data_IF_391195151771
#
_entry.id   IF_391195151771
#
_cell.length_a   1.000
_cell.length_b   1.000
_cell.length_c   1.000
_cell.angle_alpha   90.00
_cell.angle_beta   90.00
_cell.angle_gamma   90.00
#
_symmetry.space_group_name_H-M   'P 1'
#
loop_
_entity.id
_entity.type
_entity.pdbx_description
1 polymer ?
#
# COMPACT_ATOMS: atom_id res chain seq x y z
N UNK A 1 -3.57 -4.71 -19.01
CA UNK A 1 -3.73 -4.07 -17.60
C UNK A 1 -3.71 -3.27 -17.00
N UNK A 2 -4.50 -2.65 -16.14
CA UNK A 2 -4.66 -1.30 -15.25
C UNK A 2 -4.36 -1.38 -13.99
N UNK A 3 -3.17 -1.24 -13.68
CA UNK A 3 -2.60 -1.01 -12.07
C UNK A 3 -3.23 0.15 -11.57
N UNK A 4 -3.92 -0.08 -10.21
CA UNK A 4 -4.01 0.85 -8.67
C UNK A 4 -3.09 1.21 -8.22
N UNK A 5 -2.78 1.94 -7.59
CA UNK A 5 -2.03 2.02 -6.72
C UNK A 5 -2.34 3.30 -6.01
N UNK A 6 -1.83 2.93 -4.22
CA UNK A 6 -2.07 3.72 -3.00
C UNK A 6 -3.86 3.61 -3.11
N UNK A 7 -4.29 2.06 -2.67
CA UNK A 7 -6.04 1.42 -3.07
C UNK A 7 -5.85 1.93 -1.44
N UNK A 8 -6.84 2.50 -0.76
CA UNK A 8 -6.51 2.54 0.89
C UNK A 8 -7.73 1.65 0.87
N UNK A 9 -7.35 0.57 1.96
CA UNK A 9 -7.90 -0.64 2.79
C UNK A 9 -8.11 -0.28 4.43
N UNK A 10 -8.73 -1.14 5.27
CA UNK A 10 -9.18 -1.27 6.15
C UNK A 10 -9.35 -3.01 6.37
N UNK A 11 -8.30 -3.43 7.36
CA UNK A 11 -8.62 -4.83 7.66
C UNK A 11 -8.62 -5.21 8.67
N UNK A 12 -9.65 -6.35 8.33
CA UNK A 12 -9.58 -7.05 10.24
C UNK A 12 -8.35 -7.40 10.73
N UNK A 13 -8.21 -7.72 12.20
CA UNK A 13 -7.19 -8.64 12.54
C UNK A 13 -6.85 -9.92 12.57
N UNK A 14 -7.64 -10.73 11.80
CA UNK A 14 -7.83 -12.06 11.42
C UNK A 14 -7.41 -12.82 9.89
N UNK A 15 -7.22 -10.66 9.16
CA UNK A 15 -6.32 -11.60 7.78
C UNK A 15 -5.41 -11.95 7.64
N UNK A 16 -4.96 -12.90 6.57
CA UNK A 16 -3.64 -13.16 6.38
C UNK A 16 -3.08 -12.59 5.07
N UNK A 17 -1.68 -13.21 5.33
CA UNK A 17 -0.60 -12.91 4.02
C UNK A 17 -1.63 -13.80 2.92
N UNK A 18 -2.09 -15.06 3.16
CA UNK A 18 -1.95 -16.04 2.08
C UNK A 18 -3.38 -15.51 1.42
N UNK A 19 -4.32 -14.88 2.08
CA UNK A 19 -5.87 -14.37 1.54
C UNK A 19 -5.11 -13.19 1.35
N UNK A 20 -4.60 -12.00 1.30
CA UNK A 20 -3.45 -11.17 0.71
C UNK A 20 -3.23 -11.63 -0.75
N UNK A 21 -2.36 -12.58 -0.77
CA UNK A 21 -1.54 -12.76 -2.18
C UNK A 21 -2.85 -13.55 -3.02
N UNK A 22 -3.93 -14.31 -2.87
CA UNK A 22 -4.61 -14.43 -3.71
C UNK A 22 -6.05 -13.48 -3.94
N UNK A 23 -5.83 -12.30 -3.01
CA UNK A 23 -7.02 -11.33 -3.43
C UNK A 23 -8.28 -11.89 -2.66
N UNK A 24 -8.60 -12.95 -1.54
CA UNK A 24 -9.37 -13.11 -0.95
C UNK A 24 -9.69 -13.04 0.34
N UNK A 25 -8.83 -11.58 0.63
CA UNK A 25 -9.18 -10.80 2.30
C UNK A 25 -10.41 -9.88 1.76
N UNK A 26 -10.17 -9.45 3.23
CA UNK A 26 -11.89 -8.63 3.50
C UNK A 26 -11.73 -7.41 3.66
N UNK A 27 -11.89 -6.02 2.77
CA UNK A 27 -11.98 -4.97 3.50
C UNK A 27 -13.42 -4.22 4.32
N UNK A 28 -12.81 -4.00 5.51
CA UNK A 28 -13.92 -3.39 6.06
C UNK A 28 -14.58 -2.29 5.77
N UNK A 29 -13.60 -1.69 5.74
CA UNK A 29 -14.02 -0.15 4.84
C UNK A 29 -14.24 0.60 3.88
N UNK A 30 -14.44 -0.54 2.55
CA UNK A 30 -14.87 -0.18 1.46
C UNK A 30 -14.34 0.89 0.60
N UNK A 31 -13.31 1.29 0.75
CA UNK A 31 -12.66 2.68 0.36
C UNK A 31 -12.07 2.63 -1.40
N UNK A 32 -11.98 0.96 -1.53
CA UNK A 32 -11.81 1.26 -3.15
C UNK A 32 -12.95 1.17 -3.82
N UNK A 33 -14.37 1.37 -3.59
CA UNK A 33 -15.40 1.91 -4.26
C UNK A 33 -16.05 3.39 -4.15
N UNK A 34 -15.28 3.86 -3.14
CA UNK A 34 -15.73 5.00 -3.06
C UNK A 34 -14.96 6.33 -3.57
N UNK A 35 -15.68 6.95 -3.75
CA UNK A 35 -15.47 8.23 -5.29
C UNK A 35 -14.33 9.46 -4.10
N UNK A 36 -13.64 9.53 -4.12
CA UNK A 36 -12.38 10.78 -3.43
C UNK A 36 -13.25 12.22 -4.28
N UNK A 37 -13.15 12.55 -3.49
CA UNK A 37 -13.16 14.33 -3.52
C UNK A 37 -12.53 14.99 -3.84
N UNK A 38 -11.89 15.98 -4.81
CA UNK A 38 -10.94 16.60 -4.95
C UNK A 38 -10.74 18.21 -4.18
N UNK A 39 -10.37 17.90 -2.97
CA UNK A 39 -10.41 19.23 -2.45
C UNK A 39 -9.82 20.83 -3.03
N UNK A 40 -8.46 20.12 -3.03
CA UNK A 40 -7.68 20.80 -4.07
C UNK A 40 -6.70 20.62 -4.99
N UNK A 41 -6.03 21.03 -6.26
CA UNK A 41 -5.38 20.84 -7.10
C UNK A 41 -4.40 22.09 -7.72
N UNK A 42 -3.37 21.96 -6.80
CA UNK A 42 -2.66 23.36 -6.76
C UNK A 42 -1.30 22.76 -7.86
N UNK A 43 -1.38 23.12 -8.91
CA UNK A 43 -0.47 22.26 -9.96
C UNK A 43 1.13 23.09 -10.33
N UNK A 44 0.55 24.64 -9.81
CA UNK A 44 2.10 25.13 -9.27
C UNK A 44 2.46 24.36 -8.77
N UNK A 45 2.31 23.86 -7.43
CA UNK A 45 3.45 23.35 -5.92
C UNK A 45 3.01 21.98 -6.42
N UNK A 46 2.60 20.94 -7.39
CA UNK A 46 2.31 20.25 -7.94
C UNK A 46 1.81 19.29 -6.74
N UNK A 47 0.71 19.52 -6.20
CA UNK A 47 0.24 19.14 -4.91
C UNK A 47 -1.14 18.91 -5.43
N UNK A 48 -1.74 17.76 -5.41
CA UNK A 48 -3.59 16.94 -5.18
C UNK A 48 -3.67 16.90 -4.14
N UNK A 49 -5.02 17.23 -3.06
CA UNK A 49 -5.63 16.92 -1.96
C UNK A 49 -7.02 16.28 -2.45
N UNK A 50 -7.16 15.03 -1.35
CA UNK A 50 -8.34 13.96 -2.39
C UNK A 50 -8.50 13.65 -0.85
N UNK A 51 -9.88 14.12 -0.56
CA UNK A 51 -10.98 13.49 1.05
C UNK A 51 -12.00 12.18 -0.05
N UNK A 52 -12.30 11.69 1.14
CA UNK A 52 -13.29 10.67 1.42
C UNK A 52 -13.42 10.21 2.53
N UNK A 53 -15.31 10.06 2.91
CA UNK A 53 -15.50 10.07 3.85
C UNK A 53 -16.39 8.34 3.99
N UNK A 54 -16.20 7.31 5.15
CA UNK A 54 -17.07 6.23 5.04
C UNK A 54 -17.38 5.04 6.09
N UNK A 55 -18.38 4.73 6.58
CA UNK A 55 -18.05 3.65 7.82
C UNK A 55 -16.90 2.88 7.56
N UNK A 56 -16.46 2.13 8.75
CA UNK A 56 -15.52 1.18 8.70
C UNK A 56 -16.35 -0.04 10.32
N UNK A 57 -15.97 -0.84 10.11
CA UNK A 57 -16.12 -1.45 11.20
C UNK A 57 -15.18 -2.18 11.86
N UNK A 58 -14.91 -1.65 12.92
CA UNK A 58 -13.37 -2.36 13.97
C UNK A 58 -13.55 -3.33 13.93
N UNK A 59 -12.22 -3.78 14.75
CA UNK A 59 -12.21 -5.58 15.21
C UNK A 59 -12.58 -5.39 16.78
N UNK A 60 -13.43 -4.57 17.04
CA UNK A 60 -14.39 -4.75 18.40
C UNK A 60 -15.50 -4.76 18.20
N UNK A 61 -15.74 -4.83 16.94
CA UNK A 61 -17.36 -5.36 16.27
C UNK A 61 -18.39 -3.66 16.36
N UNK A 62 -17.59 -2.46 16.77
CA UNK A 62 -17.57 -1.06 16.41
C UNK A 62 -17.85 -1.00 14.96
N UNK A 63 -19.16 -0.32 15.41
CA UNK A 63 -19.58 0.80 13.73
C UNK A 63 -18.66 2.16 14.18
N UNK A 64 -17.87 3.00 13.74
CA UNK A 64 -17.64 3.92 13.16
C UNK A 64 -17.35 4.84 11.55
N UNK A 65 -17.28 6.05 11.70
CA UNK A 65 -16.85 6.49 10.44
C UNK A 65 -15.34 7.08 10.33
N UNK A 66 -14.99 7.26 9.25
CA UNK A 66 -13.82 7.65 9.39
C UNK A 66 -14.04 8.69 7.94
N UNK A 67 -13.06 9.73 7.68
CA UNK A 67 -12.30 10.40 7.10
C UNK A 67 -11.26 10.49 6.81
N UNK A 68 -10.72 9.95 5.53
CA UNK A 68 -9.60 9.77 4.44
C UNK A 68 -8.88 11.08 4.06
N UNK A 69 -8.17 11.73 4.01
CA UNK A 69 -7.46 12.90 3.23
C UNK A 69 -6.12 12.41 3.10
N UNK A 70 -6.13 12.73 1.42
CA UNK A 70 -4.68 12.14 0.86
C UNK A 70 -4.40 13.25 0.19
N UNK A 71 -3.28 13.42 0.70
CA UNK A 71 -2.15 14.74 -0.02
C UNK A 71 -1.24 14.03 -1.21
N UNK A 72 -1.26 14.24 -2.01
CA UNK A 72 -0.15 14.17 -2.94
C UNK A 72 0.93 14.84 -3.36
N UNK A 73 2.33 14.86 -3.30
CA UNK A 73 3.11 16.07 -3.79
C UNK A 73 3.93 15.40 -4.30
N UNK A 74 4.29 15.79 -6.04
CA UNK A 74 5.68 15.34 -7.19
C UNK A 74 6.14 15.82 -6.61
N UNK A 75 7.49 15.28 -6.50
CA UNK A 75 8.42 16.17 -6.73
C UNK A 75 9.41 15.29 -8.15
N UNK A 76 10.07 15.49 -9.30
CA UNK A 76 10.75 14.80 -10.07
C UNK A 76 10.78 13.30 -10.37
N UNK A 77 11.97 12.63 -9.18
CA UNK A 77 11.93 11.35 -9.09
C UNK A 77 11.02 11.05 -7.67
N UNK A 78 10.54 11.77 -7.18
CA UNK A 78 9.24 11.71 -6.42
C UNK A 78 8.31 11.33 -5.79
N UNK A 79 7.46 10.81 -5.45
CA UNK A 79 6.21 10.93 -4.86
C UNK A 79 6.16 10.59 -3.25
N UNK A 80 5.50 11.86 -2.89
CA UNK A 80 5.21 11.76 -1.59
C UNK A 80 3.24 11.99 -1.11
N UNK A 81 2.70 10.65 -0.47
CA UNK A 81 1.75 10.75 0.05
C UNK A 81 1.74 10.81 1.17
N UNK A 82 1.03 11.94 2.19
CA UNK A 82 0.73 12.32 3.06
C UNK A 82 -1.15 11.81 3.66
N UNK A 83 -1.32 11.16 4.13
CA UNK A 83 -2.54 10.66 5.12
C UNK A 83 -2.82 10.98 6.20
N UNK A 84 -3.79 11.27 6.41
CA UNK A 84 -4.45 12.08 7.51
C UNK A 84 -5.91 11.30 7.53
N UNK A 85 -5.98 10.36 8.67
CA UNK A 85 -7.32 9.69 9.21
C UNK A 85 -7.58 10.09 10.42
N UNK A 86 -9.29 10.88 10.07
CA UNK A 86 -9.96 10.79 11.39
C UNK A 86 -11.35 10.20 11.77
N UNK A 87 -11.09 9.47 12.92
CA UNK A 87 -12.30 9.38 13.70
C UNK A 87 -13.61 10.17 14.18
N UNK A 88 -14.61 10.23 12.87
CA UNK A 88 -15.31 11.25 12.97
C UNK A 88 -16.88 10.52 13.20
N UNK A 89 -16.81 9.30 13.51
CA UNK A 89 -17.71 8.79 14.51
C UNK A 89 -17.50 9.12 16.10
N UNK A 90 -18.85 7.96 16.45
CA UNK A 90 -19.09 8.61 17.97
C UNK A 90 -18.53 7.21 18.95
N UNK A 91 -17.75 6.39 18.60
CA UNK A 91 -17.20 5.07 18.95
C UNK A 91 -15.95 4.95 18.42
N UNK A 92 -14.96 4.50 19.67
CA UNK A 92 -13.63 3.86 19.19
C UNK A 92 -13.27 3.32 18.09
N UNK A 93 -12.75 3.33 17.46
CA UNK A 93 -12.31 2.23 15.92
C UNK A 93 -10.66 2.29 16.23
N UNK A 94 -10.84 0.23 16.22
CA UNK A 94 -9.39 -0.33 15.85
C UNK A 94 -10.03 -1.29 15.27
N UNK A 95 -8.58 -0.84 14.35
CA UNK A 95 -8.51 -1.59 12.66
C UNK A 95 -7.15 -1.67 12.02
N UNK A 96 -6.90 -2.00 11.40
CA UNK A 96 -5.60 -2.32 10.63
C UNK A 96 -5.58 -1.47 9.36
N UNK A 97 -5.48 0.02 8.82
CA UNK A 97 -5.09 0.81 7.58
C UNK A 97 -3.90 0.00 7.09
N UNK A 98 -4.23 0.06 5.51
CA UNK A 98 -3.18 -0.85 4.72
C UNK A 98 -3.39 -0.53 3.18
N UNK A 99 -2.75 0.92 2.88
CA UNK A 99 -2.48 0.77 1.55
C UNK A 99 -2.06 0.08 0.65
N UNK A 100 -2.59 -0.13 -0.32
CA UNK A 100 -1.99 -1.12 -1.62
C UNK A 100 -1.00 -0.55 -2.38
N UNK A 101 0.14 -0.91 -2.65
CA UNK A 101 0.98 -0.09 -3.37
C UNK A 101 1.67 -1.06 -4.54
N UNK A 102 1.32 -0.71 -5.70
CA UNK A 102 0.84 -1.61 -6.60
C UNK A 102 2.00 -1.35 -7.75
N UNK A 103 3.72 -1.72 -7.57
CA UNK A 103 4.62 -1.64 -9.19
C UNK A 103 4.80 -2.60 -9.87
N UNK A 104 5.09 -2.09 -11.12
CA UNK A 104 5.14 -3.13 -12.29
C UNK A 104 6.04 -2.18 -12.91
N UNK A 105 7.45 -3.56 -12.41
CA UNK A 105 8.52 -3.08 -13.57
C UNK A 105 8.55 -3.83 -14.77
N UNK A 106 8.98 -3.20 -15.78
CA UNK A 106 9.57 -3.57 -17.07
C UNK A 106 10.16 -5.41 -17.23
N UNK A 107 10.62 -5.10 -16.24
CA UNK A 107 10.94 -7.20 -16.47
C UNK A 107 10.38 -8.01 -16.22
N UNK A 108 9.83 -8.58 -17.15
CA UNK A 108 8.42 -9.76 -16.96
C UNK A 108 9.10 -11.56 -16.19
N UNK A 109 10.40 -10.95 -16.05
CA UNK A 109 11.61 -11.96 -15.73
C UNK A 109 11.36 -11.68 -14.05
N UNK A 110 11.20 -12.62 -13.15
CA UNK A 110 10.96 -12.56 -11.96
C UNK A 110 12.78 -12.76 -11.35
N UNK A 111 13.46 -12.86 -11.85
CA UNK A 111 14.94 -13.05 -11.48
C UNK A 111 15.86 -12.20 -12.26
N UNK A 112 15.10 -11.39 -12.56
CA UNK A 112 15.73 -9.87 -12.25
C UNK A 112 15.56 -8.63 -11.67
N UNK A 113 14.53 -9.38 -10.69
CA UNK A 113 14.21 -8.64 -9.40
C UNK A 113 14.48 -8.83 -8.70
N UNK A 114 14.91 -7.86 -7.52
CA UNK A 114 15.15 -7.97 -6.62
C UNK A 114 14.19 -7.17 -5.25
N UNK A 115 14.00 -7.71 -4.64
CA UNK A 115 12.96 -7.03 -3.14
C UNK A 115 13.87 -6.81 -2.07
N UNK A 116 14.09 -5.70 -1.35
CA UNK A 116 14.80 -5.74 0.22
C UNK A 116 13.78 -4.58 0.52
N UNK A 117 13.70 -5.40 1.63
CA UNK A 117 12.97 -4.27 3.09
C UNK A 117 14.21 -4.38 4.59
N UNK A 118 13.95 -2.98 4.85
CA UNK A 118 14.84 -2.41 5.83
C UNK A 118 13.97 -2.36 7.47
N UNK A 119 14.20 -3.37 8.12
CA UNK A 119 13.30 -3.63 9.60
C UNK A 119 14.14 -2.47 10.33
N UNK A 120 13.26 -1.43 10.50
CA UNK A 120 13.32 -0.22 11.60
C UNK A 120 15.19 0.11 11.16
N UNK A 121 16.29 0.16 11.99
CA UNK A 121 17.41 1.19 11.29
C UNK A 121 18.62 -0.35 11.10
N UNK A 122 17.89 -1.67 11.00
CA UNK A 122 18.70 -2.69 10.46
C UNK A 122 19.08 -2.34 8.95
N UNK A 123 19.65 -3.75 8.50
CA UNK A 123 20.43 -3.71 7.36
C UNK A 123 19.08 -3.94 6.31
N UNK A 124 19.34 -4.16 5.09
CA UNK A 124 18.36 -4.06 4.05
C UNK A 124 18.11 -5.65 4.35
N UNK A 125 17.16 -6.83 3.80
CA UNK A 125 17.03 -8.13 3.90
C UNK A 125 16.53 -8.31 2.53
N UNK A 126 16.87 -9.20 1.85
CA UNK A 126 16.13 -9.77 0.71
C UNK A 126 15.11 -10.52 1.13
N UNK A 127 13.81 -10.49 0.43
CA UNK A 127 12.75 -11.24 0.67
C UNK A 127 12.32 -12.07 -0.33
N UNK A 128 12.89 -11.85 -1.77
CA UNK A 128 11.76 -12.93 -2.70
C UNK A 128 11.01 -11.97 -3.73
N UNK A 129 10.74 -12.66 -4.66
CA UNK A 129 9.52 -11.90 -5.41
C UNK A 129 8.18 -13.20 -4.64
N UNK A 130 8.29 -14.47 -3.85
CA UNK A 130 7.30 -14.82 -3.12
C UNK A 130 6.34 -14.12 -2.25
N UNK A 131 5.16 -14.36 -1.92
CA UNK A 131 4.78 -13.92 -0.97
C UNK A 131 5.54 -13.87 0.35
N UNK A 132 5.29 -12.58 1.23
CA UNK A 132 6.03 -12.35 2.34
C UNK A 132 5.78 -11.65 3.54
N UNK A 133 5.66 -11.80 4.73
CA UNK A 133 5.60 -10.77 5.59
C UNK A 133 6.94 -10.29 6.24
N UNK A 134 6.75 -9.24 6.74
CA UNK A 134 7.75 -8.04 6.86
C UNK A 134 7.52 -7.33 8.23
N UNK A 135 8.07 -7.95 9.26
CA UNK A 135 7.80 -6.83 10.76
C UNK A 135 8.70 -5.40 10.81
N UNK A 136 7.90 -4.59 11.42
CA UNK A 136 8.72 -3.58 11.78
C UNK A 136 9.56 -3.11 10.51
N UNK A 137 8.86 -2.14 9.25
CA UNK A 137 9.87 -2.58 8.00
C UNK A 137 9.48 -0.49 8.04
N UNK A 138 10.77 0.02 7.78
CA UNK A 138 10.95 1.37 7.37
C UNK A 138 10.54 1.87 5.94
N UNK A 139 11.59 0.54 5.53
CA UNK A 139 11.77 0.62 3.86
C UNK A 139 11.69 -0.71 2.95
N UNK A 140 10.70 -0.71 1.72
CA UNK A 140 11.17 -1.45 0.37
C UNK A 140 11.44 -1.01 0.04
N UNK A 141 12.48 -1.84 -0.98
CA UNK A 141 13.17 -1.57 -2.17
C UNK A 141 13.16 -2.23 -3.34
N UNK A 142 12.11 -2.03 -4.50
CA UNK A 142 12.54 -3.02 -5.45
C UNK A 142 13.35 -2.61 -6.65
N UNK A 143 14.62 -3.44 -6.70
CA UNK A 143 15.13 -3.39 -8.07
C UNK A 143 14.70 -4.00 -9.21
N UNK A 144 15.01 -3.62 -10.61
CA UNK A 144 15.00 -4.34 -11.61
C UNK A 144 16.52 -3.82 -12.76
N UNK A 145 16.99 -4.98 -12.60
CA UNK A 145 18.25 -4.87 -13.33
C UNK A 145 18.10 -5.15 -14.60
N UNK A 146 17.44 -5.10 -15.16
CA UNK A 146 17.05 -5.14 -17.05
C UNK A 146 16.94 -3.50 -17.18
N UNK A 147 16.54 -2.71 -16.47
CA UNK A 147 16.01 -1.75 -16.61
C UNK A 147 16.97 -0.48 -16.03
N UNK A 148 17.69 -1.23 -15.17
CA UNK A 148 18.49 -0.36 -14.31
C UNK A 148 18.00 0.61 -13.03
N UNK A 149 17.02 0.17 -12.72
CA UNK A 149 15.86 0.93 -12.09
C UNK A 149 15.38 0.76 -10.71
N UNK A 150 15.78 1.58 -9.71
CA UNK A 150 15.34 1.42 -8.32
C UNK A 150 14.06 1.95 -7.63
N UNK A 151 13.23 1.30 -6.82
CA UNK A 151 11.94 1.97 -6.98
C UNK A 151 12.03 1.68 -5.26
N UNK A 152 12.03 3.12 -4.60
CA UNK A 152 12.15 2.98 -2.98
C UNK A 152 11.05 3.29 -2.68
N UNK A 153 10.15 2.64 -1.32
CA UNK A 153 9.36 3.34 -0.57
C UNK A 153 9.77 3.10 0.56
N UNK A 154 9.67 4.28 1.22
CA UNK A 154 9.63 4.71 2.53
C UNK A 154 8.67 5.44 3.65
N UNK A 155 9.02 4.49 4.95
CA UNK A 155 7.44 5.27 5.62
C UNK A 155 7.80 5.77 6.90
N UNK A 156 7.10 7.09 7.31
CA UNK A 156 7.35 7.87 8.33
C UNK A 156 7.31 7.04 9.42
N UNK A 157 6.85 6.32 10.05
CA UNK A 157 6.69 5.14 10.84
C UNK A 157 6.60 3.81 10.72
N UNK A 158 7.13 2.98 11.43
CA UNK A 158 7.30 1.62 11.13
C UNK A 158 5.92 1.12 10.86
N UNK A 159 6.06 -0.12 9.72
CA UNK A 159 5.24 -1.13 10.49
C UNK A 159 5.01 -2.28 9.22
N UNK A 160 4.31 -3.14 9.43
CA UNK A 160 4.18 -4.46 9.19
C UNK A 160 4.05 -4.32 7.36
N UNK A 161 4.62 -5.25 6.70
CA UNK A 161 4.62 -5.36 5.06
C UNK A 161 4.06 -6.57 4.75
N UNK A 162 2.71 -6.78 4.32
CA UNK A 162 3.10 -8.00 3.27
C UNK A 162 3.45 -7.44 1.57
N UNK A 163 4.30 -8.27 1.28
CA UNK A 163 4.18 -7.89 0.00
C UNK A 163 3.72 -9.44 -1.04
N UNK A 164 3.27 -9.22 -2.04
CA UNK A 164 2.87 -10.60 -3.30
C UNK A 164 3.76 -10.00 -4.16
N UNK A 165 3.59 -11.35 -5.19
CA UNK A 165 3.36 -11.09 -6.48
C UNK A 165 2.10 -11.02 -7.43
N UNK A 166 2.32 -9.87 -7.99
CA UNK A 166 0.84 -10.00 -8.84
C UNK A 166 1.22 -10.70 -10.30
N UNK A 167 0.49 -11.99 -10.87
CA UNK A 167 0.19 -13.60 -11.83
C UNK A 167 -0.71 -12.74 -12.44
N UNK A 168 -0.47 -13.04 -13.47
CA UNK A 168 -1.71 -13.23 -14.51
C UNK A 168 -1.99 -14.61 -14.90
N UNK A 169 -2.86 -15.91 -15.33
CA UNK A 169 -3.02 -16.84 -15.59
C UNK A 169 -3.84 -16.35 -16.89
N UNK A 170 -2.83 -17.15 -18.13
CA UNK A 170 -3.46 -17.17 -19.42
C UNK A 170 -3.42 -18.62 -20.25
N UNK A 171 -3.87 -19.46 -20.82
CA UNK A 171 -4.18 -20.23 -21.66
C UNK A 171 -3.49 -20.02 -22.90
N UNK A 172 -2.29 -20.79 -22.76
CA UNK A 172 -1.53 -20.91 -24.45
C UNK A 172 -1.41 -22.40 -24.58
N UNK A 173 -2.06 -22.39 -26.45
CA UNK A 173 -2.28 -23.46 -26.53
C UNK A 173 -3.13 -24.50 -25.87
N UNK A 174 -2.57 -25.59 -24.84
CA UNK A 174 -3.22 -26.38 -23.77
C UNK A 174 -2.73 -26.25 -22.80
N UNK A 175 -1.77 -25.46 -22.48
CA UNK A 175 -0.67 -25.37 -21.26
C UNK A 175 -1.49 -23.77 -20.44
N UNK A 176 -1.69 -23.93 -19.20
CA UNK A 176 -1.60 -22.79 -18.34
C UNK A 176 -0.46 -22.30 -17.99
N UNK A 177 0.01 -20.67 -18.41
CA UNK A 177 0.81 -19.88 -17.98
C UNK A 177 0.55 -19.15 -17.31
N UNK A 178 1.57 -18.73 -16.34
CA UNK A 178 2.00 -17.89 -15.16
C UNK A 178 2.62 -16.89 -15.45
N UNK A 179 2.00 -15.56 -15.65
CA UNK A 179 2.96 -14.50 -15.96
C UNK A 179 2.93 -13.37 -15.19
N UNK A 180 3.91 -12.88 -14.37
CA UNK A 180 4.03 -11.88 -13.45
C UNK A 180 4.35 -10.76 -14.04
N UNK A 181 3.28 -10.01 -13.53
CA UNK A 181 2.94 -8.41 -13.63
C UNK A 181 3.12 -7.12 -13.01
N UNK A 182 3.55 -7.91 -12.10
CA UNK A 182 4.32 -6.80 -10.95
C UNK A 182 4.19 -7.44 -9.32
N UNK A 183 4.60 -6.44 -8.40
CA UNK A 183 4.61 -6.95 -6.97
C UNK A 183 3.94 -6.00 -6.58
N UNK A 184 2.67 -6.48 -4.98
CA UNK A 184 1.77 -5.28 -4.43
C UNK A 184 2.67 -5.25 -2.92
N UNK A 185 2.62 -4.28 -2.38
CA UNK A 185 3.07 -3.81 -1.00
C UNK A 185 2.02 -3.52 -0.42
N UNK A 186 1.66 -4.08 0.89
CA UNK A 186 0.35 -3.78 1.41
C UNK A 186 1.22 -3.54 3.35
N UNK A 187 1.60 -2.12 3.30
CA UNK A 187 2.27 -1.43 4.28
C UNK A 187 0.67 -1.28 5.67
N UNK A 188 1.15 -2.01 6.65
CA UNK A 188 0.10 -2.08 7.99
C UNK A 188 0.35 -1.53 8.85
N UNK A 189 -0.31 -0.52 9.34
CA UNK A 189 -0.90 0.27 10.50
C UNK A 189 -1.90 -0.30 11.60
N UNK A 190 -1.64 -1.09 12.68
CA UNK A 190 -2.80 -0.96 13.79
C UNK A 190 -3.19 0.52 14.03
N UNK A 191 -4.73 0.96 14.26
CA UNK A 191 -5.28 2.00 14.49
C UNK A 191 -5.68 1.51 15.66
N UNK A 192 -6.21 2.83 17.10
CA UNK A 192 -6.91 2.82 17.79
C UNK A 192 -7.03 3.96 17.98
N UNK A 193 -8.69 4.94 17.54
CA UNK A 193 -8.83 5.88 17.57
C UNK A 193 -10.04 6.38 18.40
N UNK A 194 -10.28 7.48 19.41
CA UNK A 194 -10.99 7.94 19.90
C UNK A 194 -11.72 8.79 18.95
N UNK A 195 -13.02 9.10 19.41
CA UNK A 195 -13.81 9.85 18.76
C UNK A 195 -12.71 11.26 18.53
N UNK A 196 -12.87 11.63 16.68
CA UNK A 196 -11.96 13.01 16.82
C UNK A 196 -11.16 12.88 16.81
N UNK A 197 -10.31 11.63 17.30
CA UNK A 197 -8.80 11.64 16.96
C UNK A 197 -8.40 11.47 15.42
N UNK A 198 -7.33 12.11 15.55
CA UNK A 198 -6.39 11.90 14.28
C UNK A 198 -4.91 10.97 14.13
N UNK A 199 -4.58 10.12 13.05
CA UNK A 199 -3.76 9.44 12.85
C UNK A 199 -3.49 9.87 11.39
N UNK A 200 -1.66 10.34 11.70
CA UNK A 200 -0.77 11.11 10.20
C UNK A 200 -0.07 9.83 10.39
N UNK A 201 0.21 9.67 8.90
CA UNK A 201 1.77 9.03 8.31
C UNK A 201 1.78 9.35 7.00
N UNK A 202 2.93 9.47 6.49
CA UNK A 202 3.57 9.38 5.31
C UNK A 202 3.77 8.24 4.47
N UNK A 203 3.56 8.26 2.69
CA UNK A 203 5.02 7.14 2.07
C UNK A 203 5.46 8.03 1.00
N UNK A 204 6.31 7.80 0.36
CA UNK A 204 7.65 8.39 -0.22
C UNK A 204 8.00 7.07 -1.31
N UNK A 205 7.59 7.58 -2.36
CA UNK A 205 7.93 6.47 -3.00
C UNK A 205 9.17 7.51 -4.17
N UNK A 206 10.28 7.31 -4.22
CA UNK A 206 11.10 7.48 -4.88
C UNK A 206 11.87 6.46 -6.17
N UNK A 207 11.93 7.14 -7.01
CA UNK A 207 12.79 6.15 -8.53
C UNK A 207 13.71 7.12 -8.05
N UNK A 208 14.94 5.93 -8.57
CA UNK A 208 16.78 5.79 -9.04
C UNK A 208 16.72 5.00 -9.60
N UNK A 209 18.36 5.52 -10.40
CA UNK A 209 18.86 4.58 -11.11
C UNK A 209 19.90 4.07 -10.33
N UNK A 210 19.84 2.52 -10.43
CA UNK A 210 21.00 1.71 -10.30
C UNK A 210 22.58 1.82 -10.54
#
# INVERSE_FOLDING_TARGET
MLFRSFLDHFIGADETLDGFAVGSFTDVGGFLDRTYTVEECRRDQHELILTATGPIRGDNDSESTVEITKKYKFRRSALTVYYTIVNTGEEKLETTFAPEINLSPLSDDVADLQIYVRPGRGKRVEVGPDPAEIEGATEVLLEDSVTNLGITLSFQSKCNVWSAPIRTLSQAYSELVTTYQGSSFLPRWALALEPSETWENRIVTRLEKL
#
